data_IF_591618055555
#
_entry.id   IF_591618055555
#
_cell.length_a   1.000
_cell.length_b   1.000
_cell.length_c   1.000
_cell.angle_alpha   90.00
_cell.angle_beta   90.00
_cell.angle_gamma   90.00
#
_symmetry.space_group_name_H-M   'P 1'
#
loop_
_entity.id
_entity.type
_entity.pdbx_description
1 polymer ?
#
# COMPACT_ATOMS: atom_id res chain seq x y z
N UNK A 1 13.61 -31.00 30.63
CA UNK A 1 14.26 -30.53 30.02
C UNK A 1 14.83 -30.21 28.64
N UNK A 2 15.69 -31.29 28.20
CA UNK A 2 16.17 -31.30 27.25
C UNK A 2 15.30 -31.81 26.30
N UNK A 3 14.25 -32.59 26.16
CA UNK A 3 13.28 -33.21 25.51
C UNK A 3 12.26 -32.13 25.29
N UNK A 4 11.80 -31.11 26.20
CA UNK A 4 10.81 -29.98 25.86
C UNK A 4 11.44 -28.81 24.54
N UNK A 5 12.94 -28.78 25.23
CA UNK A 5 13.49 -28.06 24.44
C UNK A 5 13.35 -28.40 22.66
N UNK A 6 13.62 -29.53 22.50
CA UNK A 6 13.75 -30.69 21.26
C UNK A 6 12.52 -30.68 20.50
N UNK A 7 11.57 -30.64 21.37
CA UNK A 7 9.89 -30.92 21.11
C UNK A 7 9.48 -29.29 20.46
N UNK A 8 10.35 -28.61 20.90
CA UNK A 8 9.61 -26.84 20.55
C UNK A 8 10.46 -26.57 19.25
N UNK A 9 11.72 -26.54 19.05
CA UNK A 9 12.55 -26.79 17.66
C UNK A 9 12.40 -27.63 16.64
N UNK A 10 11.86 -28.78 16.81
CA UNK A 10 10.87 -29.51 15.93
C UNK A 10 9.73 -28.72 15.74
N UNK A 11 8.68 -28.34 16.16
CA UNK A 11 7.49 -27.53 16.20
C UNK A 11 7.69 -26.33 15.07
N UNK A 12 9.17 -25.53 15.39
CA UNK A 12 9.27 -24.77 14.86
C UNK A 12 10.12 -24.22 13.52
N UNK A 13 10.28 -25.63 12.79
CA UNK A 13 11.02 -26.04 11.79
C UNK A 13 9.94 -26.54 10.70
N UNK A 14 8.86 -27.33 11.56
CA UNK A 14 7.56 -27.06 10.90
C UNK A 14 6.99 -26.77 10.41
N UNK A 15 6.55 -25.80 11.37
CA UNK A 15 5.99 -24.46 11.16
C UNK A 15 6.75 -23.45 10.19
N UNK A 16 7.91 -23.25 10.07
CA UNK A 16 8.31 -22.44 8.99
C UNK A 16 8.56 -23.43 7.87
N UNK A 17 8.50 -24.69 7.59
CA UNK A 17 8.45 -25.61 6.32
C UNK A 17 7.04 -25.23 5.91
N UNK A 18 5.86 -25.09 6.35
CA UNK A 18 4.38 -24.59 6.17
C UNK A 18 4.55 -23.86 6.05
N UNK A 19 4.91 -22.97 6.31
CA UNK A 19 4.91 -21.44 5.97
C UNK A 19 5.75 -20.56 4.74
N UNK A 20 6.77 -21.15 4.60
CA UNK A 20 7.14 -21.30 3.39
C UNK A 20 6.57 -21.87 2.03
N UNK A 21 5.95 -22.99 1.88
CA UNK A 21 4.50 -23.87 1.25
C UNK A 21 4.18 -22.17 0.84
N UNK A 22 3.26 -22.41 2.18
CA UNK A 22 1.78 -21.21 1.63
C UNK A 22 2.39 -20.42 1.55
N UNK A 23 3.31 -19.60 1.67
CA UNK A 23 3.85 -18.33 0.78
C UNK A 23 3.86 -18.54 -0.63
N UNK A 24 4.47 -20.00 -1.03
CA UNK A 24 4.82 -19.85 -2.35
C UNK A 24 3.71 -20.12 -2.85
N UNK A 25 2.84 -20.98 -2.31
CA UNK A 25 1.55 -21.37 -2.92
C UNK A 25 0.64 -20.10 -3.27
N UNK A 26 0.49 -19.06 -2.48
CA UNK A 26 0.08 -17.73 -2.19
C UNK A 26 0.37 -16.59 -3.48
N UNK A 27 2.04 -17.35 -3.95
CA UNK A 27 2.59 -16.85 -5.06
C UNK A 27 3.31 -15.55 -4.48
N UNK A 28 3.77 -15.49 -2.87
CA UNK A 28 4.76 -14.84 -2.42
C UNK A 28 6.15 -14.66 -2.93
N UNK A 29 7.04 -14.20 -2.54
CA UNK A 29 8.75 -14.94 -2.67
C UNK A 29 8.53 -15.51 -1.20
N UNK A 30 8.82 -17.05 -1.62
CA UNK A 30 9.32 -17.49 -0.60
C UNK A 30 10.65 -16.80 0.53
N UNK A 31 11.18 -16.53 -0.12
CA UNK A 31 12.75 -15.85 0.66
C UNK A 31 12.41 -14.61 1.64
N UNK A 32 10.96 -14.33 1.34
CA UNK A 32 10.54 -13.49 2.54
C UNK A 32 10.53 -13.64 3.62
N UNK A 33 10.84 -14.83 3.94
CA UNK A 33 10.30 -15.38 5.09
C UNK A 33 11.54 -15.39 6.03
N UNK A 34 12.65 -15.85 5.20
CA UNK A 34 13.99 -15.52 5.59
C UNK A 34 14.85 -13.79 5.96
N UNK A 35 13.95 -13.32 4.61
CA UNK A 35 14.66 -11.84 4.99
C UNK A 35 13.86 -11.14 6.41
N UNK A 36 12.38 -11.71 6.49
CA UNK A 36 11.95 -11.45 7.83
C UNK A 36 12.59 -11.65 9.08
N UNK A 37 13.05 -13.14 9.07
CA UNK A 37 13.59 -13.68 10.36
C UNK A 37 15.47 -13.10 10.69
N UNK A 38 15.65 -12.73 9.17
CA UNK A 38 17.31 -11.81 9.54
C UNK A 38 16.79 -10.39 9.84
N UNK A 39 15.78 -9.88 9.49
CA UNK A 39 15.12 -8.34 10.17
C UNK A 39 15.40 -8.47 11.87
N UNK A 40 14.33 -9.35 11.93
CA UNK A 40 14.33 -9.85 13.76
C UNK A 40 15.40 -10.13 14.31
N UNK A 41 16.29 -10.53 14.24
CA UNK A 41 17.87 -11.49 14.40
C UNK A 41 18.20 -9.65 14.52
N UNK A 42 18.33 -8.98 13.63
CA UNK A 42 19.12 -7.65 13.75
C UNK A 42 18.41 -7.13 14.59
N UNK A 43 17.08 -6.81 14.84
CA UNK A 43 16.26 -5.87 15.94
C UNK A 43 16.30 -6.58 17.22
N UNK A 44 17.10 -7.46 17.32
CA UNK A 44 16.82 -8.23 18.91
C UNK A 44 18.55 -7.81 19.70
N UNK A 45 19.62 -7.77 17.96
CA UNK A 45 21.01 -7.58 18.69
C UNK A 45 20.78 -6.26 18.89
N UNK A 46 20.49 -5.25 17.94
CA UNK A 46 20.88 -3.72 17.94
C UNK A 46 20.09 -2.99 19.18
N UNK A 47 19.72 -3.35 20.51
CA UNK A 47 18.43 -2.94 21.36
C UNK A 47 19.49 -3.13 22.96
N UNK A 48 20.72 -2.63 22.83
CA UNK A 48 21.32 -1.90 23.98
C UNK A 48 20.92 -0.80 24.70
N UNK A 49 19.43 -0.07 23.69
CA UNK A 49 18.67 1.60 24.32
C UNK A 49 17.61 1.18 24.84
N UNK A 50 17.48 0.26 25.52
CA UNK A 50 15.88 0.15 26.49
C UNK A 50 15.27 -0.39 26.04
N UNK A 51 14.52 -0.41 24.53
CA UNK A 51 13.73 -0.93 24.07
C UNK A 51 12.99 -2.56 24.38
N UNK A 52 12.35 -3.40 24.83
CA UNK A 52 12.37 -4.87 25.52
C UNK A 52 12.23 -5.21 23.73
N UNK A 53 12.55 -6.50 23.46
CA UNK A 53 12.25 -7.59 22.73
C UNK A 53 10.73 -8.02 22.27
N UNK A 54 9.46 -7.60 21.60
CA UNK A 54 8.38 -8.14 21.97
C UNK A 54 8.81 -9.83 22.46
N UNK A 55 7.71 -9.60 23.86
CA UNK A 55 7.60 -11.19 24.51
C UNK A 55 7.82 -12.91 23.47
N UNK A 56 6.95 -12.89 22.55
CA UNK A 56 6.89 -13.55 21.14
C UNK A 56 8.65 -13.86 20.96
N UNK A 57 9.28 -13.08 20.95
CA UNK A 57 10.55 -13.31 20.74
C UNK A 57 11.83 -13.88 21.78
N UNK A 58 11.00 -13.96 23.15
CA UNK A 58 11.61 -14.82 23.98
C UNK A 58 11.01 -16.34 23.88
N UNK A 59 10.22 -16.62 23.84
CA UNK A 59 9.07 -17.88 23.91
C UNK A 59 9.60 -18.44 22.09
N UNK A 60 10.09 -18.04 21.21
CA UNK A 60 9.82 -18.26 19.63
C UNK A 60 11.25 -17.54 18.88
N UNK A 61 12.58 -18.05 19.34
CA UNK A 61 13.56 -17.21 19.49
C UNK A 61 14.16 -17.65 17.48
N UNK A 62 14.21 -16.53 17.25
CA UNK A 62 15.08 -16.61 15.82
C UNK A 62 16.49 -16.73 15.64
N UNK A 63 17.20 -18.02 15.52
CA UNK A 63 18.35 -18.07 15.59
C UNK A 63 18.97 -18.54 13.74
N UNK A 64 20.39 -17.59 13.60
CA UNK A 64 20.96 -18.46 12.57
C UNK A 64 20.51 -19.49 11.88
N UNK A 65 20.36 -20.69 12.38
CA UNK A 65 19.98 -21.57 12.04
C UNK A 65 18.68 -21.29 11.06
N UNK A 66 17.76 -21.31 12.04
CA UNK A 66 16.31 -21.00 11.13
C UNK A 66 16.35 -20.19 10.07
N UNK A 67 16.99 -19.12 10.01
CA UNK A 67 16.90 -18.07 8.67
C UNK A 67 18.04 -19.17 7.73
N UNK A 68 19.09 -20.01 8.06
CA UNK A 68 19.71 -20.22 6.97
C UNK A 68 18.65 -21.69 6.22
N UNK A 69 18.14 -22.62 7.18
CA UNK A 69 16.77 -23.57 6.40
C UNK A 69 15.83 -22.86 5.75
N UNK A 70 15.17 -21.66 6.29
CA UNK A 70 14.43 -20.30 5.35
C UNK A 70 15.14 -20.85 4.08
N UNK A 71 16.29 -20.15 4.21
CA UNK A 71 16.66 -19.50 2.54
C UNK A 71 17.14 -21.19 1.91
N UNK A 72 17.57 -22.23 2.53
CA UNK A 72 17.66 -23.52 2.12
C UNK A 72 16.28 -24.07 1.42
N UNK A 73 15.03 -23.71 2.02
CA UNK A 73 13.85 -24.32 1.93
C UNK A 73 13.37 -23.53 0.71
N UNK A 74 13.60 -22.42 0.55
CA UNK A 74 13.16 -21.19 -0.53
C UNK A 74 13.97 -21.25 -1.52
N UNK A 75 14.87 -21.45 -2.29
CA UNK A 75 16.04 -22.25 -2.86
C UNK A 75 14.91 -23.08 -3.39
N UNK A 76 15.51 -24.24 -2.63
CA UNK A 76 14.90 -25.55 -3.11
C UNK A 76 13.36 -25.69 -4.17
N UNK A 77 12.04 -24.84 -3.10
CA UNK A 77 11.12 -24.82 -3.70
C UNK A 77 11.09 -24.00 -5.76
N UNK A 78 12.37 -22.77 -5.51
CA UNK A 78 11.85 -22.37 -6.31
C UNK A 78 13.05 -23.14 -7.44
N UNK A 79 14.28 -23.70 -7.25
CA UNK A 79 14.74 -24.93 -7.90
C UNK A 79 14.12 -25.92 -8.26
N UNK A 80 12.63 -26.59 -7.74
CA UNK A 80 12.15 -27.71 -7.81
C UNK A 80 10.75 -27.18 -8.62
N UNK A 81 10.51 -25.82 -9.07
CA UNK A 81 9.13 -26.05 -9.65
C UNK A 81 8.37 -26.69 -10.25
N UNK A 82 9.20 -27.48 -11.14
CA UNK A 82 9.03 -28.05 -12.40
C UNK A 82 8.36 -29.59 -11.40
N UNK A 83 9.23 -29.84 -10.10
CA UNK A 83 8.73 -31.28 -9.86
C UNK A 83 7.59 -31.23 -8.74
N UNK A 84 7.21 -30.14 -8.43
CA UNK A 84 6.39 -30.13 -7.57
C UNK A 84 4.65 -30.35 -8.02
N UNK A 85 4.68 -30.24 -9.10
CA UNK A 85 3.60 -30.45 -9.96
C UNK A 85 2.33 -29.07 -9.60
N UNK A 86 3.01 -28.03 -9.01
CA UNK A 86 2.15 -27.05 -8.87
C UNK A 86 2.18 -26.21 -10.61
N UNK A 87 1.42 -27.11 -11.57
CA UNK A 87 0.51 -26.30 -11.93
C UNK A 87 -0.43 -25.22 -11.67
N UNK A 88 -0.33 -24.00 -12.29
CA UNK A 88 -0.88 -23.03 -11.69
C UNK A 88 -2.50 -23.69 -11.26
N UNK A 89 -2.49 -23.72 -10.36
CA UNK A 89 -3.60 -24.30 -9.74
C UNK A 89 -4.97 -23.08 -9.85
N UNK A 90 -5.68 -23.44 -11.22
CA UNK A 90 -6.66 -22.98 -11.33
C UNK A 90 -7.47 -23.68 -10.76
N UNK A 91 -8.30 -23.15 -9.08
CA UNK A 91 -8.55 -23.93 -8.23
C UNK A 91 -8.94 -23.19 -7.31
N UNK A 92 -9.64 -22.87 -7.14
CA UNK A 92 -11.07 -22.25 -6.48
C UNK A 92 -11.02 -22.81 -5.07
N UNK A 93 -9.70 -22.57 -3.98
CA UNK A 93 -9.33 -22.93 -2.48
C UNK A 93 -10.55 -22.12 -1.81
N UNK A 94 -11.13 -22.64 -1.19
CA UNK A 94 -12.24 -22.37 -0.42
C UNK A 94 -12.07 -21.56 1.01
N UNK A 95 -10.68 -21.76 1.01
CA UNK A 95 -10.08 -21.19 2.32
C UNK A 95 -9.20 -20.06 2.04
N UNK A 96 -9.23 -19.30 1.18
CA UNK A 96 -8.84 -18.14 0.68
C UNK A 96 -9.99 -17.30 0.50
N UNK A 97 -9.53 -16.41 1.07
CA UNK A 97 -10.54 -15.03 0.74
C UNK A 97 -10.58 -14.65 -1.03
N UNK A 98 -12.24 -14.24 -1.23
CA UNK A 98 -12.51 -14.22 -2.54
C UNK A 98 -11.30 -12.97 -3.97
N UNK A 99 -11.20 -12.13 -2.73
CA UNK A 99 -9.92 -11.24 -3.38
C UNK A 99 -8.27 -11.90 -3.58
N UNK A 100 -7.77 -13.16 -2.43
CA UNK A 100 -6.70 -13.64 -3.16
C UNK A 100 -6.98 -15.25 -3.85
N UNK A 101 -8.86 -15.12 -4.47
CA UNK A 101 -9.05 -16.05 -5.22
C UNK A 101 -8.87 -15.51 -6.85
N UNK A 102 -9.36 -14.45 -6.74
CA UNK A 102 -9.22 -13.62 -8.00
C UNK A 102 -8.59 -12.97 -9.06
N UNK A 103 -7.49 -13.42 -8.48
CA UNK A 103 -5.97 -13.15 -8.67
C UNK A 103 -5.68 -14.72 -9.34
N UNK A 104 -5.96 -14.51 -11.09
CA UNK A 104 -5.69 -15.77 -11.80
C UNK A 104 -4.27 -15.71 -12.33
N UNK A 105 -3.79 -17.03 -11.71
CA UNK A 105 -2.64 -17.24 -11.37
C UNK A 105 -1.24 -17.01 -12.33
N UNK A 106 -1.35 -15.89 -12.97
CA UNK A 106 -0.62 -15.71 -14.12
C UNK A 106 -0.11 -13.74 -14.19
N UNK A 107 -0.49 -13.60 -13.75
CA UNK A 107 -0.14 -11.58 -13.13
C UNK A 107 -0.12 -11.31 -12.04
N UNK A 108 -0.63 -11.49 -10.92
CA UNK A 108 -1.05 -10.55 -9.48
C UNK A 108 0.58 -11.28 -8.72
N UNK A 109 0.84 -12.61 -9.07
CA UNK A 109 1.53 -13.04 -7.72
C UNK A 109 2.95 -12.62 -7.39
N UNK A 110 3.74 -12.11 -8.73
CA UNK A 110 4.57 -11.81 -9.46
C UNK A 110 4.66 -10.20 -8.89
N UNK A 111 3.16 -9.37 -8.83
CA UNK A 111 3.65 -7.71 -8.13
C UNK A 111 3.15 -8.14 -6.63
N UNK A 112 2.44 -8.44 -6.30
CA UNK A 112 2.05 -8.68 -4.68
C UNK A 112 3.94 -8.16 -3.87
N UNK A 113 4.57 -8.61 -4.06
CA UNK A 113 5.79 -8.19 -3.73
C UNK A 113 6.47 -6.77 -4.28
N UNK A 114 6.33 -6.65 -5.60
CA UNK A 114 6.64 -5.54 -5.98
C UNK A 114 6.19 -3.99 -5.85
N UNK A 115 4.88 -4.10 -5.00
CA UNK A 115 4.23 -2.61 -4.58
C UNK A 115 4.99 -2.77 -3.43
N UNK A 116 4.93 -3.38 -2.83
CA UNK A 116 5.65 -3.16 -1.09
C UNK A 116 6.83 -2.28 -0.85
N UNK A 117 7.54 -2.23 -1.29
CA UNK A 117 8.64 -0.69 -1.50
C UNK A 117 8.03 0.51 -1.21
N UNK A 118 6.88 0.53 -2.12
CA UNK A 118 6.43 1.88 -2.40
C UNK A 118 5.11 1.96 -1.27
N UNK A 119 4.58 0.81 -1.21
CA UNK A 119 3.49 1.33 0.14
C UNK A 119 4.06 1.33 1.50
N UNK A 120 5.28 0.94 1.64
CA UNK A 120 6.06 1.04 2.85
C UNK A 120 6.74 2.38 2.91
N UNK A 121 7.12 3.10 1.77
CA UNK A 121 7.65 4.44 2.05
C UNK A 121 6.50 5.32 2.11
N UNK A 122 5.25 5.14 1.36
CA UNK A 122 4.11 5.45 1.57
C UNK A 122 3.59 6.04 3.02
N UNK A 123 3.94 5.00 3.98
CA UNK A 123 3.43 4.82 5.18
C UNK A 123 4.30 5.33 6.06
N UNK A 124 5.81 5.73 5.36
CA UNK A 124 6.81 5.95 6.44
C UNK A 124 6.70 7.80 6.36
N UNK A 125 6.21 7.85 5.26
CA UNK A 125 5.81 9.59 5.36
C UNK A 125 4.60 10.15 6.00
N UNK A 126 3.43 9.32 5.89
CA UNK A 126 2.40 9.30 6.53
C UNK A 126 2.15 9.33 8.00
N UNK A 127 2.94 8.58 8.29
CA UNK A 127 2.85 8.27 9.83
C UNK A 127 3.75 9.21 10.59
N UNK A 128 4.71 9.42 9.68
CA UNK A 128 6.19 10.88 10.63
C UNK A 128 5.39 12.24 11.53
N UNK A 129 5.91 11.69 12.54
CA UNK A 129 5.12 13.13 12.85
C UNK A 129 5.01 14.74 12.87
N UNK A 130 5.87 14.88 11.38
CA UNK A 130 5.91 16.05 10.73
C UNK A 130 6.45 15.82 9.06
N UNK A 131 5.86 16.29 8.29
CA UNK A 131 6.65 16.45 6.65
C UNK A 131 8.17 16.75 6.75
N UNK A 132 8.42 17.77 8.11
CA UNK A 132 10.18 17.85 7.62
C UNK A 132 10.47 17.27 8.43
N UNK A 133 10.35 16.18 9.20
CA UNK A 133 11.03 15.12 9.98
C UNK A 133 11.23 13.95 8.59
N UNK A 134 9.84 13.48 8.26
CA UNK A 134 10.00 12.57 7.06
C UNK A 134 11.50 13.07 6.11
N UNK A 135 11.25 14.61 5.63
CA UNK A 135 12.23 14.44 4.72
C UNK A 135 13.69 14.83 5.35
N UNK A 136 13.95 14.90 6.73
CA UNK A 136 14.85 14.92 7.22
C UNK A 136 15.71 13.48 7.08
N UNK A 137 14.80 12.82 7.49
CA UNK A 137 15.48 11.43 7.68
C UNK A 137 16.18 10.72 6.04
N UNK A 138 15.50 11.47 4.86
CA UNK A 138 15.67 10.85 3.44
C UNK A 138 16.89 11.75 3.42
N UNK A 139 17.06 12.71 3.73
CA UNK A 139 18.30 13.46 3.15
C UNK A 139 19.65 12.91 4.28
N UNK A 140 19.51 12.62 6.05
CA UNK A 140 20.52 11.92 6.44
C UNK A 140 20.71 10.56 5.80
N UNK A 141 19.84 10.05 4.82
CA UNK A 141 20.49 9.13 4.20
C UNK A 141 21.22 9.17 2.75
N UNK A 142 21.51 10.53 2.34
CA UNK A 142 22.13 11.00 1.27
C UNK A 142 23.35 11.79 1.63
N UNK A 143 23.59 12.50 3.12
CA UNK A 143 24.37 13.28 3.79
C UNK A 143 25.36 12.07 4.52
N UNK A 144 25.01 10.67 4.51
CA UNK A 144 25.45 9.38 5.22
C UNK A 144 26.38 8.90 4.43
N UNK A 145 26.60 7.79 4.55
CA UNK A 145 27.92 7.07 3.88
C UNK A 145 26.83 5.86 2.33
N UNK A 146 25.25 5.90 2.81
CA UNK A 146 24.54 5.73 1.92
C UNK A 146 24.42 6.35 0.95
N UNK A 147 24.80 6.77 -0.14
CA UNK A 147 24.86 7.42 -1.61
C UNK A 147 23.69 7.37 -2.26
N UNK A 148 23.32 5.86 -2.40
CA UNK A 148 22.42 5.85 -3.14
C UNK A 148 20.96 5.04 -2.71
N UNK A 149 20.27 6.45 -2.25
CA UNK A 149 18.16 6.08 -2.13
C UNK A 149 17.68 4.97 -3.95
N UNK A 150 17.17 3.68 -3.16
CA UNK A 150 16.20 3.32 -3.75
C UNK A 150 15.71 4.08 -4.38
N UNK A 151 14.82 3.45 -5.51
CA UNK A 151 13.93 4.21 -6.59
C UNK A 151 12.54 4.07 -5.02
N UNK A 152 12.08 3.57 -4.84
CA UNK A 152 11.20 3.41 -3.66
C UNK A 152 11.75 4.35 -2.33
N UNK A 153 12.85 4.63 -1.90
CA UNK A 153 13.10 5.73 -1.10
C UNK A 153 12.99 7.18 -2.09
N UNK A 154 13.52 7.42 -2.98
CA UNK A 154 13.27 8.79 -4.17
C UNK A 154 11.95 8.84 -3.90
N UNK A 155 11.21 8.29 -4.32
CA UNK A 155 9.20 7.77 -4.17
C UNK A 155 9.22 8.25 -3.39
N UNK A 156 9.68 8.02 -1.87
CA UNK A 156 9.27 8.53 -0.50
C UNK A 156 9.80 9.87 0.04
N UNK A 157 10.71 9.91 -0.66
CA UNK A 157 11.68 11.53 -0.55
C UNK A 157 10.62 12.20 -1.07
N UNK A 158 10.17 12.43 -2.34
CA UNK A 158 9.14 13.03 -3.27
C UNK A 158 7.75 13.28 -2.23
N UNK A 159 7.12 11.86 -1.81
CA UNK A 159 6.00 12.94 -1.13
C UNK A 159 6.24 13.26 0.30
N UNK A 160 7.40 13.39 1.15
CA UNK A 160 8.02 14.06 1.86
C UNK A 160 8.09 15.74 1.48
N UNK A 161 8.77 15.75 0.12
CA UNK A 161 8.68 17.38 -0.64
C UNK A 161 7.27 17.91 -0.48
N UNK A 162 6.70 16.94 -1.65
CA UNK A 162 5.09 17.24 -1.83
C UNK A 162 4.22 17.73 -0.04
N UNK A 163 4.64 17.07 0.45
CA UNK A 163 3.72 17.45 1.74
C UNK A 163 4.46 18.24 2.84
N UNK A 164 6.08 18.69 2.02
CA UNK A 164 6.58 19.76 2.93
C UNK A 164 6.80 21.44 1.98
N UNK A 165 5.42 20.89 1.18
CA UNK A 165 5.38 22.60 -0.32
C UNK A 165 6.62 22.20 -0.52
N UNK A 166 7.04 21.46 -1.05
CA UNK A 166 8.56 21.88 -1.91
C UNK A 166 8.18 20.84 -2.86
N UNK A 167 7.05 21.29 -4.33
CA UNK A 167 6.08 20.93 -4.79
C UNK A 167 7.63 20.72 -6.18
N UNK A 168 7.71 21.56 -6.11
CA UNK A 168 9.27 21.39 -7.78
C UNK A 168 10.26 20.70 -6.97
N UNK A 169 10.84 20.18 -6.42
CA UNK A 169 11.57 19.27 -5.95
C UNK A 169 10.96 17.94 -5.78
N UNK A 170 10.02 17.69 -5.36
CA UNK A 170 9.14 16.39 -5.70
C UNK A 170 8.43 16.04 -7.27
N UNK A 171 8.51 17.06 -7.63
CA UNK A 171 8.45 17.24 -9.48
C UNK A 171 9.42 16.28 -9.99
N UNK A 172 10.82 16.90 -9.72
CA UNK A 172 12.10 16.70 -10.69
C UNK A 172 12.00 15.27 -10.51
N UNK A 173 12.03 14.49 -9.35
CA UNK A 173 12.08 13.22 -8.66
C UNK A 173 11.28 12.24 -9.30
N UNK A 174 9.60 12.99 -9.17
CA UNK A 174 8.85 12.03 -9.59
C UNK A 174 8.82 11.83 -11.76
N UNK A 175 8.88 12.82 -12.11
CA UNK A 175 9.68 13.01 -13.93
C UNK A 175 11.06 12.27 -13.91
N UNK A 176 11.38 11.86 -13.50
CA UNK A 176 12.62 10.87 -13.22
C UNK A 176 12.02 9.30 -12.97
N UNK A 177 11.39 9.16 -11.77
CA UNK A 177 10.72 7.63 -11.74
C UNK A 177 9.95 7.31 -12.56
N UNK A 178 8.63 8.06 -12.88
CA UNK A 178 7.79 7.88 -14.41
C UNK A 178 8.46 7.03 -15.62
N UNK A 179 9.89 7.64 -16.01
CA UNK A 179 10.75 7.18 -16.95
C UNK A 179 11.30 5.96 -16.99
N UNK A 180 11.80 5.33 -15.17
CA UNK A 180 11.94 4.27 -15.13
C UNK A 180 11.12 3.43 -15.12
N UNK A 181 9.83 3.91 -14.14
CA UNK A 181 8.67 2.73 -14.24
C UNK A 181 7.72 3.42 -14.44
N UNK A 182 7.46 3.71 -15.76
CA UNK A 182 6.13 4.26 -16.41
C UNK A 182 4.82 3.51 -16.03
N UNK A 183 4.79 2.16 -15.63
CA UNK A 183 3.39 1.36 -15.18
C UNK A 183 3.10 1.42 -14.00
N UNK A 184 3.94 2.01 -13.17
CA UNK A 184 4.07 1.86 -11.49
C UNK A 184 3.07 2.97 -10.99
N UNK A 185 1.39 2.28 -10.39
CA UNK A 185 0.39 2.89 -9.74
C UNK A 185 0.70 4.38 -9.07
N UNK A 186 2.12 4.00 -8.15
CA UNK A 186 1.96 4.55 -6.99
C UNK A 186 2.98 5.84 -7.27
N UNK A 187 3.86 5.90 -8.57
CA UNK A 187 4.66 7.03 -9.11
C UNK A 187 3.59 7.79 -9.44
N UNK A 188 2.63 7.40 -10.31
CA UNK A 188 1.73 7.40 -11.19
C UNK A 188 1.03 8.44 -10.46
N UNK A 189 0.39 8.17 -9.48
CA UNK A 189 -0.91 8.86 -8.51
C UNK A 189 0.14 10.06 -8.15
N UNK A 190 1.47 10.02 -7.22
CA UNK A 190 2.22 10.96 -6.60
C UNK A 190 2.72 12.28 -7.74
N UNK A 191 2.66 12.08 -9.39
CA UNK A 191 3.34 12.51 -10.26
C UNK A 191 1.94 13.70 -10.29
N UNK A 192 0.81 12.80 -10.33
CA UNK A 192 -0.41 13.43 -11.08
C UNK A 192 -1.05 14.45 -9.74
N UNK A 193 -0.53 14.45 -8.73
CA UNK A 193 -0.72 15.32 -7.54
C UNK A 193 0.44 16.03 -7.51
N UNK A 194 1.54 15.72 -7.96
CA UNK A 194 2.39 17.15 -7.98
C UNK A 194 2.31 17.93 -8.56
N UNK A 195 1.43 17.86 -9.90
CA UNK A 195 1.15 18.76 -10.96
C UNK A 195 0.03 19.59 -10.26
N UNK A 196 -1.12 18.64 -9.65
CA UNK A 196 -2.11 19.84 -8.79
C UNK A 196 -1.32 20.86 -7.66
N UNK A 197 -0.51 20.25 -7.20
CA UNK A 197 -0.24 20.79 -5.89
C UNK A 197 0.99 22.38 -6.12
N UNK A 198 1.19 21.89 -7.99
CA UNK A 198 1.67 22.99 -8.65
C UNK A 198 1.02 24.35 -9.01
N UNK A 199 -0.16 24.24 -9.18
CA UNK A 199 -1.43 24.99 -9.56
C UNK A 199 -1.86 24.57 -11.15
N UNK A 200 -0.95 23.45 -11.72
CA UNK A 200 -1.37 23.12 -13.00
C UNK A 200 -2.60 22.25 -12.87
N UNK A 201 -3.32 22.40 -12.73
CA UNK A 201 -4.94 21.44 -12.87
C UNK A 201 -5.34 20.85 -14.37
N UNK A 202 -4.71 21.16 -15.55
CA UNK A 202 -4.97 20.88 -16.29
C UNK A 202 -3.81 19.85 -16.98
N UNK A 203 -2.74 19.65 -16.48
CA UNK A 203 -1.23 18.79 -16.33
C UNK A 203 -1.60 17.47 -15.40
N UNK A 204 -2.42 18.29 -14.17
CA UNK A 204 -3.12 16.64 -13.34
C UNK A 204 -3.93 16.00 -13.83
N UNK A 205 -4.95 16.78 -14.75
CA UNK A 205 -6.32 15.98 -15.56
C UNK A 205 -5.43 15.11 -16.23
N UNK A 206 -4.86 15.01 -16.96
CA UNK A 206 -4.11 14.75 -18.19
C UNK A 206 -3.71 13.54 -17.47
N UNK A 207 -2.65 13.69 -16.76
CA UNK A 207 -1.71 12.36 -15.80
C UNK A 207 -2.69 11.21 -15.41
N UNK A 208 -3.99 11.76 -14.66
CA UNK A 208 -5.25 11.17 -13.91
C UNK A 208 -5.80 10.54 -14.91
N UNK A 209 -5.89 11.16 -16.16
CA UNK A 209 -6.78 10.34 -17.38
C UNK A 209 -6.31 9.07 -17.78
N UNK A 210 -4.85 9.31 -17.56
CA UNK A 210 -3.93 8.31 -18.48
C UNK A 210 -3.48 7.60 -17.69
N UNK A 211 -3.42 7.75 -16.17
CA UNK A 211 -3.68 6.52 -15.15
C UNK A 211 -5.08 5.65 -14.76
N UNK A 212 -6.22 6.19 -15.40
CA UNK A 212 -7.36 5.65 -15.34
C UNK A 212 -7.36 4.77 -16.64
N UNK A 213 -7.07 5.13 -17.86
CA UNK A 213 -6.72 4.43 -19.07
C UNK A 213 -6.35 2.90 -18.62
N UNK A 214 -5.00 3.13 -17.71
CA UNK A 214 -4.19 2.21 -17.53
C UNK A 214 -5.10 1.13 -16.35
N UNK A 215 -5.27 1.74 -15.60
CA UNK A 215 -6.47 1.09 -14.45
C UNK A 215 -7.23 1.79 -14.12
N UNK A 216 -8.81 0.95 -14.94
CA UNK A 216 -9.60 1.82 -15.13
C UNK A 216 -10.65 1.44 -13.41
N UNK A 217 -10.24 0.09 -13.04
CA UNK A 217 -11.15 -0.06 -11.90
C UNK A 217 -10.34 -0.18 -10.64
N UNK A 218 -9.55 0.49 -10.57
CA UNK A 218 -8.36 0.97 -9.76
C UNK A 218 -9.08 1.99 -8.28
N UNK A 219 -8.98 1.44 -7.41
CA UNK A 219 -10.13 2.70 -6.45
C UNK A 219 -9.07 3.97 -5.82
N UNK A 220 -7.97 3.60 -5.82
CA UNK A 220 -7.07 4.45 -5.50
C UNK A 220 -6.54 5.48 -6.36
N UNK A 221 -6.74 5.49 -7.90
CA UNK A 221 -6.54 6.13 -9.11
C UNK A 221 -8.11 6.88 -8.91
N UNK A 222 -8.98 6.61 -8.85
CA UNK A 222 -10.25 7.13 -8.92
C UNK A 222 -10.54 8.12 -7.80
N UNK A 223 -10.26 7.25 -6.37
CA UNK A 223 -10.33 8.62 -5.26
C UNK A 223 -9.40 9.57 -5.38
N UNK A 224 -8.13 9.35 -6.36
CA UNK A 224 -7.26 10.35 -5.61
C UNK A 224 -7.06 11.24 -6.95
N UNK A 225 -7.76 11.27 -8.20
CA UNK A 225 -8.77 12.15 -9.34
C UNK A 225 -9.62 12.44 -9.03
N UNK A 226 -10.92 12.23 -8.19
CA UNK A 226 -11.67 12.69 -7.86
C UNK A 226 -11.66 13.89 -6.94
N UNK A 227 -9.90 13.73 -5.96
CA UNK A 227 -9.98 14.50 -4.96
C UNK A 227 -9.72 15.58 -5.65
N UNK A 228 -8.46 15.58 -6.92
CA UNK A 228 -7.37 16.28 -7.57
C UNK A 228 -9.21 17.11 -8.14
N UNK A 229 -9.71 16.92 -9.10
CA UNK A 229 -11.34 17.46 -9.27
C UNK A 229 -11.71 18.50 -8.29
N UNK A 230 -12.01 17.79 -6.91
CA UNK A 230 -13.07 18.44 -6.45
C UNK A 230 -11.66 19.50 -5.52
N UNK A 231 -10.75 19.06 -5.41
CA UNK A 231 -9.87 20.82 -5.06
C UNK A 231 -10.00 22.25 -6.24
N UNK A 232 -10.60 21.98 -7.10
CA UNK A 232 -10.94 22.66 -7.70
C UNK A 232 -12.04 23.96 -8.01
N UNK A 233 -12.90 23.12 -6.92
CA UNK A 233 -14.45 23.80 -6.58
C UNK A 233 -14.69 24.33 -8.23
N UNK A 234 -14.75 23.84 -9.08
CA UNK A 234 -15.72 23.79 -10.45
C UNK A 234 -16.68 22.87 -10.59
N UNK A 235 -17.73 23.22 -11.37
CA UNK A 235 -19.03 21.91 -11.26
C UNK A 235 -18.23 21.47 -12.77
N UNK A 236 -18.30 21.81 -13.55
CA UNK A 236 -17.27 20.66 -14.41
C UNK A 236 -16.78 19.54 -13.87
N UNK A 237 -15.46 20.09 -12.76
CA UNK A 237 -14.98 18.86 -12.50
C UNK A 237 -15.50 18.61 -11.42
N UNK A 238 -16.73 18.76 -10.62
CA UNK A 238 -17.50 18.09 -9.62
C UNK A 238 -18.67 16.98 -9.98
N UNK A 239 -18.85 17.03 -11.44
CA UNK A 239 -19.41 16.66 -12.66
C UNK A 239 -18.48 15.16 -12.92
N UNK A 240 -17.27 15.68 -13.72
CA UNK A 240 -16.83 14.47 -13.38
C UNK A 240 -15.94 13.56 -12.83
N UNK A 241 -15.89 14.16 -11.69
CA UNK A 241 -15.84 13.12 -10.33
C UNK A 241 -16.37 12.27 -9.60
N UNK A 242 -18.16 13.04 -10.18
CA UNK A 242 -18.94 11.87 -10.26
C UNK A 242 -19.34 10.89 -10.92
N UNK A 243 -18.76 11.07 -12.55
CA UNK A 243 -18.57 10.36 -13.42
C UNK A 243 -17.59 9.02 -12.78
N UNK A 244 -16.52 9.42 -12.47
CA UNK A 244 -15.12 8.06 -12.07
C UNK A 244 -15.74 7.77 -10.72
N UNK A 245 -16.02 8.78 -9.87
CA UNK A 245 -16.80 7.63 -8.80
C UNK A 245 -17.64 6.31 -8.74
N UNK A 246 -18.85 6.85 -9.95
CA UNK A 246 -20.41 5.86 -10.13
C UNK A 246 -19.26 4.60 -10.50
N UNK A 247 -18.03 4.21 -10.94
CA UNK A 247 -17.57 2.94 -11.20
C UNK A 247 -17.17 2.47 -9.85
N UNK A 248 -17.18 2.91 -8.63
CA UNK A 248 -16.73 2.45 -7.42
C UNK A 248 -18.18 1.85 -6.93
N UNK A 249 -19.73 2.61 -7.30
CA UNK A 249 -20.66 2.42 -6.56
C UNK A 249 -21.06 0.99 -5.59
N UNK A 250 -20.93 0.02 -6.38
CA UNK A 250 -21.33 -1.77 -6.28
C UNK A 250 -20.73 -1.91 -4.75
N UNK A 251 -19.37 -1.23 -4.63
CA UNK A 251 -18.37 -1.63 -3.84
C UNK A 251 -18.04 -1.05 -2.86
N UNK A 252 -19.05 0.29 -2.47
CA UNK A 252 -18.11 0.56 -1.77
C UNK A 252 -19.17 1.77 -0.57
N UNK A 253 -20.15 1.10 -0.84
CA UNK A 253 -21.30 1.82 0.00
C UNK A 253 -21.47 2.22 1.63
N UNK A 254 -20.07 0.72 2.21
CA UNK A 254 -19.57 1.31 3.64
C UNK A 254 -18.27 2.04 3.18
N UNK A 255 -17.81 2.90 2.17
CA UNK A 255 -16.44 2.89 2.63
C UNK A 255 -16.44 4.61 2.73
N UNK A 256 -16.51 4.84 4.15
CA UNK A 256 -16.52 6.22 4.27
C UNK A 256 -15.58 7.58 3.41
N UNK A 257 -14.74 6.71 2.76
CA UNK A 257 -13.70 7.51 1.89
C UNK A 257 -14.06 8.06 0.58
N UNK A 258 -14.95 7.33 0.11
CA UNK A 258 -16.05 6.97 -0.83
C UNK A 258 -17.02 7.82 -0.83
N UNK A 259 -17.93 7.88 0.30
CA UNK A 259 -19.32 8.76 0.32
C UNK A 259 -18.64 10.06 0.71
N UNK A 260 -17.65 10.07 1.24
CA UNK A 260 -17.19 11.30 1.60
C UNK A 260 -16.95 12.60 0.32
N UNK A 261 -15.76 11.92 -0.54
CA UNK A 261 -15.72 12.54 -1.94
C UNK A 261 -17.38 12.37 -2.75
N UNK A 262 -17.66 11.75 -2.83
CA UNK A 262 -18.84 11.53 -3.38
C UNK A 262 -20.05 12.33 -3.19
N UNK A 263 -19.89 12.98 -1.93
CA UNK A 263 -21.17 13.78 -1.27
C UNK A 263 -20.87 15.27 -1.62
N UNK A 264 -19.88 15.28 -1.57
CA UNK A 264 -19.20 16.55 -2.20
C UNK A 264 -18.84 17.32 -3.28
N UNK A 265 -19.26 15.74 -4.47
CA UNK A 265 -19.14 16.01 -5.40
C UNK A 265 -20.55 16.20 -6.18
N UNK A 266 -21.62 15.79 -5.61
CA UNK A 266 -22.98 15.77 -5.58
C UNK A 266 -22.72 17.64 -5.10
N UNK A 267 -22.55 18.22 -3.85
CA UNK A 267 -22.14 19.63 -3.31
C UNK A 267 -22.27 20.50 -4.33
N UNK A 268 -20.90 20.29 -5.11
CA UNK A 268 -19.92 21.06 -5.73
C UNK A 268 -20.79 21.35 -7.18
N UNK A 269 -22.01 20.08 -7.77
CA UNK A 269 -22.89 20.05 -8.94
C UNK A 269 -23.93 20.48 -8.69
N UNK A 270 -24.11 21.15 -7.41
CA UNK A 270 -26.11 21.41 -6.80
C UNK A 270 -26.58 20.38 -6.67
N UNK A 271 -26.50 19.33 -6.21
CA UNK A 271 -27.37 18.30 -6.17
C UNK A 271 -27.38 18.33 -4.83
N UNK A 272 -27.85 19.04 -3.67
CA UNK A 272 -27.67 19.44 -2.37
C UNK A 272 -28.83 17.75 -1.68
N UNK A 273 -29.57 17.31 -2.45
CA UNK A 273 -30.41 16.09 -1.86
C UNK A 273 -29.55 14.79 -1.54
N UNK A 274 -28.71 14.70 -2.90
CA UNK A 274 -27.63 13.49 -2.79
C UNK A 274 -26.26 13.48 -2.18
N UNK A 275 -26.03 15.15 -1.92
CA UNK A 275 -24.92 15.47 -1.14
C UNK A 275 -25.57 15.26 0.67
N UNK A 276 -26.57 15.62 1.12
CA UNK A 276 -27.04 15.20 2.52
C UNK A 276 -27.24 13.72 2.62
N UNK A 277 -27.63 12.89 1.31
CA UNK A 277 -27.54 11.58 1.65
C UNK A 277 -26.43 10.91 1.82
N UNK A 278 -25.24 11.16 1.08
CA UNK A 278 -23.91 10.93 1.06
C UNK A 278 -23.23 11.41 2.75
N UNK A 279 -23.62 12.49 3.29
CA UNK A 279 -22.95 12.98 3.98
C UNK A 279 -23.40 12.16 5.69
N UNK A 280 -24.75 11.87 5.12
CA UNK A 280 -25.65 11.17 6.14
C UNK A 280 -25.16 9.90 6.60
N UNK A 281 -24.77 9.29 5.29
CA UNK A 281 -24.10 8.13 5.21
C UNK A 281 -22.83 8.01 6.16
N UNK A 282 -21.28 9.29 5.75
CA UNK A 282 -20.78 9.11 6.40
C UNK A 282 -20.67 9.76 8.05
N UNK A 283 -21.73 10.16 8.37
CA UNK A 283 -21.72 10.58 9.72
C UNK A 283 -21.76 9.10 10.59
N UNK A 284 -23.30 8.17 9.66
CA UNK A 284 -23.54 7.09 10.13
C UNK A 284 -22.33 6.37 10.55
N UNK A 285 -21.65 6.06 9.26
CA UNK A 285 -20.43 4.95 9.44
C UNK A 285 -19.69 5.67 10.24
N UNK A 286 -19.43 6.40 10.74
CA UNK A 286 -18.49 6.94 11.82
C UNK A 286 -19.40 6.87 13.32
N UNK A 287 -20.78 6.34 13.13
CA UNK A 287 -21.27 5.62 14.09
C UNK A 287 -21.56 7.16 15.29
N UNK A 288 -22.02 8.52 14.17
CA UNK A 288 -22.58 9.69 14.44
C UNK A 288 -23.86 9.93 14.09
N UNK A 289 -25.12 9.34 14.52
CA UNK A 289 -26.45 8.96 14.24
C UNK A 289 -26.83 9.55 14.58
N UNK A 290 -27.24 11.02 15.25
CA UNK A 290 -27.42 12.05 15.24
C UNK A 290 -27.56 13.24 14.43
N UNK A 291 -25.99 13.27 13.74
CA UNK A 291 -25.97 14.12 12.88
C UNK A 291 -26.31 13.25 11.69
N UNK A 292 -26.28 12.08 11.47
CA UNK A 292 -27.31 11.38 10.20
C UNK A 292 -28.59 12.04 10.36
N UNK A 293 -29.14 11.71 10.94
CA UNK A 293 -30.89 12.04 11.29
C UNK A 293 -30.81 13.29 11.00
N UNK A 294 -29.75 14.33 11.18
CA UNK A 294 -30.17 16.22 11.37
C UNK A 294 -29.56 16.33 9.73
N UNK A 295 -28.62 15.53 9.02
CA UNK A 295 -28.28 15.83 7.68
C UNK A 295 -29.45 15.19 6.46
N UNK A 296 -30.15 14.59 7.25
CA UNK A 296 -31.30 13.86 6.36
C UNK A 296 -32.62 14.93 6.45
N UNK A 297 -32.65 15.66 7.54
CA UNK A 297 -34.05 16.38 8.07
C UNK A 297 -33.82 17.89 7.70
N UNK A 298 -32.48 18.44 7.43
CA UNK A 298 -32.16 19.60 6.99
C UNK A 298 -32.48 20.08 5.56
#
# INVERSE_FOLDING_TARGET
MQRQIDYTRSNESEADRIGIQTLYRSGYNPDALADFFARMESTGRGNSGGYRAPDYLSTHPVTATRISEARDRALKIQQNRADLGLKNSEGNNPLLPEFAQAGGADRTAGRLGEDFPWAKERLRVLSAPTPSIALSEYRKGIDGYERNLSDAQKYGMALAYLENNQTGAAESLLNGLVKSHPDNLWIGIAHAESAQKLGNGAQSRTRFEQLLGQFPNNRAVILAYAESLLVQNERASALRAQEILRTLSNNSAEDVVFQRSFARAFELSGNTLRAAECYAEVAYLNGRVDDAINQLTA
#
